data_IF_500587101819
#
_entry.id   IF_500587101819
#
_cell.length_a   1.000
_cell.length_b   1.000
_cell.length_c   1.000
_cell.angle_alpha   90.00
_cell.angle_beta   90.00
_cell.angle_gamma   90.00
#
_symmetry.space_group_name_H-M   'P 1'
#
loop_
_entity.id
_entity.type
_entity.pdbx_description
1 polymer ?
#
# COMPACT_ATOMS: atom_id res chain seq x y z
N UNK A 1 46.13 -59.79 -22.89
CA UNK A 1 45.22 -58.40 -23.26
C UNK A 1 44.16 -57.54 -22.76
N UNK A 2 44.57 -56.52 -21.65
CA UNK A 2 44.10 -55.66 -21.06
C UNK A 2 43.55 -54.70 -21.25
N UNK A 3 42.17 -54.76 -21.69
CA UNK A 3 41.99 -53.58 -22.36
C UNK A 3 41.51 -52.00 -21.40
N UNK A 4 42.28 -51.05 -21.20
CA UNK A 4 42.18 -49.74 -20.77
C UNK A 4 41.35 -48.72 -20.93
N UNK A 5 40.11 -48.67 -20.39
CA UNK A 5 39.17 -47.81 -20.38
C UNK A 5 39.69 -46.31 -20.27
N UNK A 6 39.59 -45.91 -21.19
CA UNK A 6 39.61 -44.17 -21.55
C UNK A 6 38.79 -43.71 -20.33
N UNK A 7 39.50 -42.32 -19.90
CA UNK A 7 38.83 -41.58 -18.74
C UNK A 7 38.03 -40.49 -18.93
N UNK A 8 37.28 -40.62 -20.27
CA UNK A 8 36.84 -39.59 -20.66
C UNK A 8 35.40 -38.66 -20.49
N UNK A 9 34.43 -40.06 -19.63
CA UNK A 9 33.26 -39.91 -19.26
C UNK A 9 32.92 -38.84 -17.92
N UNK A 10 33.94 -38.46 -17.08
CA UNK A 10 33.46 -38.04 -16.12
C UNK A 10 33.29 -36.12 -15.73
N UNK A 11 33.91 -35.87 -17.15
CA UNK A 11 34.36 -34.19 -17.41
C UNK A 11 33.02 -33.66 -18.02
N UNK A 12 31.88 -34.51 -18.40
CA UNK A 12 30.96 -33.56 -18.85
C UNK A 12 29.71 -33.21 -18.30
N UNK A 13 29.67 -34.08 -17.07
CA UNK A 13 28.16 -34.08 -16.86
C UNK A 13 28.07 -32.83 -15.69
N UNK A 14 29.02 -32.70 -15.02
CA UNK A 14 29.05 -31.37 -13.71
C UNK A 14 29.22 -30.71 -14.20
N UNK A 15 30.16 -29.98 -15.71
CA UNK A 15 29.54 -28.40 -16.10
C UNK A 15 28.75 -28.70 -16.95
N UNK A 16 27.79 -29.73 -17.10
CA UNK A 16 26.26 -29.61 -18.34
C UNK A 16 25.13 -29.07 -17.51
N UNK A 17 25.14 -30.20 -15.76
CA UNK A 17 24.38 -29.49 -14.68
C UNK A 17 24.37 -28.45 -13.99
N UNK A 18 25.88 -27.91 -14.25
CA UNK A 18 26.17 -26.28 -13.85
C UNK A 18 25.39 -25.47 -14.31
N UNK A 19 25.85 -25.54 -16.06
CA UNK A 19 25.29 -24.96 -16.94
C UNK A 19 23.89 -24.54 -16.64
N UNK A 20 23.00 -26.11 -16.86
CA UNK A 20 21.38 -26.50 -16.73
C UNK A 20 21.18 -25.62 -15.60
N UNK A 21 21.60 -25.64 -14.70
CA UNK A 21 21.31 -24.71 -13.22
C UNK A 21 21.54 -23.22 -13.54
N UNK A 22 22.78 -23.09 -14.06
CA UNK A 22 22.94 -21.24 -14.48
C UNK A 22 21.90 -21.14 -15.23
N UNK A 23 21.12 -21.65 -16.53
CA UNK A 23 20.62 -21.04 -17.20
C UNK A 23 18.99 -21.34 -16.78
N UNK A 24 18.70 -21.69 -15.54
CA UNK A 24 17.73 -22.70 -15.24
C UNK A 24 17.42 -21.22 -14.46
N UNK A 25 18.43 -21.18 -13.87
CA UNK A 25 18.18 -19.36 -12.76
C UNK A 25 18.40 -18.38 -14.07
N UNK A 26 18.83 -18.50 -14.80
CA UNK A 26 18.45 -17.32 -16.04
C UNK A 26 17.26 -17.53 -16.94
N UNK A 27 16.39 -18.67 -16.43
CA UNK A 27 15.12 -18.77 -17.13
C UNK A 27 14.12 -18.96 -16.17
N UNK A 28 14.02 -17.52 -15.22
CA UNK A 28 13.18 -16.89 -14.40
C UNK A 28 12.87 -15.79 -14.61
N UNK A 29 12.76 -15.08 -15.88
CA UNK A 29 12.38 -14.28 -16.45
C UNK A 29 10.96 -14.46 -16.98
N UNK A 30 9.93 -15.02 -16.28
CA UNK A 30 8.85 -15.20 -16.06
C UNK A 30 8.16 -13.84 -16.09
N UNK A 31 7.00 -13.71 -16.84
CA UNK A 31 6.37 -12.51 -16.46
C UNK A 31 5.84 -12.34 -14.97
N UNK A 32 6.70 -11.28 -13.84
CA UNK A 32 6.70 -11.25 -12.81
C UNK A 32 5.73 -9.90 -11.91
N UNK A 33 4.90 -10.94 -11.09
CA UNK A 33 3.76 -9.64 -10.49
C UNK A 33 4.40 -8.88 -9.84
N UNK A 34 3.93 -7.67 -10.15
CA UNK A 34 5.13 -6.40 -9.25
C UNK A 34 4.06 -6.07 -8.10
N UNK A 35 4.11 -6.20 -6.92
CA UNK A 35 3.26 -5.57 -5.86
C UNK A 35 4.45 -4.16 -4.91
N UNK A 36 3.43 -2.96 -5.33
CA UNK A 36 3.87 -1.46 -4.67
C UNK A 36 3.27 -1.43 -3.16
N UNK A 37 3.75 -1.75 -1.95
CA UNK A 37 2.51 -1.05 -1.02
C UNK A 37 3.76 0.58 -0.93
N UNK A 38 2.30 1.18 -1.07
CA UNK A 38 2.54 2.82 -1.40
C UNK A 38 2.82 3.28 -0.07
N UNK A 39 1.77 2.77 0.88
CA UNK A 39 1.11 4.12 2.56
C UNK A 39 -0.15 3.64 2.64
N UNK A 40 -0.59 3.87 4.18
CA UNK A 40 -1.43 3.45 5.17
C UNK A 40 -2.04 4.95 5.31
N UNK A 41 -3.51 5.31 5.39
CA UNK A 41 -3.97 6.21 6.48
C UNK A 41 -4.93 5.67 7.38
N UNK A 42 -5.21 6.71 8.26
CA UNK A 42 -6.62 6.04 9.17
C UNK A 42 -5.81 4.74 9.87
N UNK A 43 -4.63 4.86 10.02
CA UNK A 43 -4.27 3.75 11.12
C UNK A 43 -3.82 4.25 12.44
N UNK A 44 -4.52 5.27 12.58
CA UNK A 44 -4.83 6.10 13.69
C UNK A 44 -6.23 5.57 14.75
N UNK A 45 -6.23 4.88 16.00
CA UNK A 45 -7.23 5.04 16.86
C UNK A 45 -8.06 6.47 17.04
N UNK A 46 -9.41 6.13 16.69
CA UNK A 46 -10.28 7.21 17.36
C UNK A 46 -9.73 8.16 18.60
N UNK A 47 -9.26 7.05 19.60
CA UNK A 47 -9.33 7.33 20.94
C UNK A 47 -7.55 7.75 21.18
N UNK A 48 -7.19 8.34 20.20
CA UNK A 48 -5.45 8.85 20.05
C UNK A 48 -6.04 10.26 20.72
N UNK A 49 -4.96 10.25 21.65
CA UNK A 49 -5.12 11.74 22.25
C UNK A 49 -3.61 12.76 22.33
N UNK A 50 -3.62 13.97 22.10
CA UNK A 50 -2.34 14.95 22.17
C UNK A 50 -1.88 13.98 23.39
N UNK A 51 -0.08 13.49 22.89
CA UNK A 51 0.89 13.15 23.56
C UNK A 51 1.34 11.84 23.53
N UNK A 52 0.35 11.12 22.86
CA UNK A 52 0.59 9.47 22.48
C UNK A 52 1.38 9.52 21.56
N UNK A 53 1.97 7.75 22.28
CA UNK A 53 3.13 7.56 20.86
C UNK A 53 2.28 7.47 19.36
N UNK A 54 3.12 7.59 18.56
CA UNK A 54 2.29 7.28 17.16
C UNK A 54 2.57 5.75 16.89
N UNK A 55 2.09 5.12 16.31
CA UNK A 55 2.64 3.66 15.98
C UNK A 55 3.92 3.91 14.78
N UNK A 56 4.74 2.76 15.14
CA UNK A 56 6.08 2.56 14.38
C UNK A 56 5.30 1.12 13.43
N UNK A 57 4.63 1.98 12.22
CA UNK A 57 4.18 0.90 11.27
C UNK A 57 5.09 0.03 10.03
N UNK A 58 4.51 -0.69 10.11
CA UNK A 58 4.81 -1.47 8.75
C UNK A 58 3.85 -2.59 7.92
N UNK A 59 3.76 -3.27 6.96
CA UNK A 59 3.35 -3.76 6.49
C UNK A 59 3.89 -4.98 5.91
N UNK A 60 2.93 -6.31 6.03
CA UNK A 60 3.21 -7.61 5.46
C UNK A 60 2.37 -7.84 4.18
N UNK A 61 3.14 -8.54 3.56
CA UNK A 61 1.89 -8.81 2.33
C UNK A 61 2.02 -10.43 2.27
N UNK A 62 1.43 -11.40 2.08
CA UNK A 62 0.92 -12.80 2.21
C UNK A 62 0.34 -13.06 1.07
N UNK A 63 0.64 -14.49 0.29
CA UNK A 63 0.20 -15.01 -0.80
C UNK A 63 -0.25 -16.53 0.04
N UNK A 64 -1.31 -17.33 -0.38
CA UNK A 64 -1.33 -18.64 -0.06
C UNK A 64 -0.14 -18.98 1.73
N UNK A 65 -0.38 -18.28 2.48
CA UNK A 65 -0.46 -18.44 3.80
C UNK A 65 1.73 -18.32 3.36
N UNK A 66 1.99 -18.07 2.45
CA UNK A 66 3.68 -17.57 2.45
C UNK A 66 3.50 -16.29 2.23
N UNK A 67 5.00 -15.54 2.88
CA UNK A 67 5.51 -13.94 3.17
C UNK A 67 5.80 -13.71 2.00
N UNK A 68 5.16 -12.62 0.98
CA UNK A 68 5.51 -12.17 -0.30
C UNK A 68 6.78 -10.88 0.37
N UNK A 69 6.56 -10.10 1.36
CA UNK A 69 7.53 -8.94 1.70
C UNK A 69 6.53 -8.60 3.20
N UNK A 70 7.80 -7.58 3.07
CA UNK A 70 7.82 -7.03 4.68
C UNK A 70 8.08 -5.51 4.16
N UNK A 71 7.46 -4.71 4.48
CA UNK A 71 7.93 -3.28 4.39
C UNK A 71 8.91 -2.94 5.63
N UNK A 72 9.88 -2.09 5.62
CA UNK A 72 10.35 -1.77 6.41
C UNK A 72 9.32 -0.82 7.67
N UNK A 73 10.04 -0.71 9.17
CA UNK A 73 9.31 -0.28 10.04
C UNK A 73 9.49 1.55 10.06
N UNK A 74 8.11 2.16 9.72
CA UNK A 74 8.10 3.64 9.40
C UNK A 74 7.79 3.99 11.08
N UNK A 75 9.09 4.86 11.96
CA UNK A 75 8.94 5.16 13.24
C UNK A 75 7.89 6.39 13.23
N UNK A 76 7.11 6.27 14.39
CA UNK A 76 6.23 7.49 14.72
C UNK A 76 5.35 7.99 13.88
N UNK A 77 4.63 7.11 12.80
CA UNK A 77 3.85 8.03 11.94
C UNK A 77 2.36 7.23 11.49
N UNK A 78 1.39 8.31 11.68
CA UNK A 78 -0.11 8.01 11.64
C UNK A 78 -0.34 7.76 9.68
N UNK A 79 0.37 7.94 9.43
CA UNK A 79 -0.01 7.98 7.56
C UNK A 79 1.38 7.64 7.26
N UNK A 80 1.72 6.10 7.43
CA UNK A 80 3.01 5.90 7.08
C UNK A 80 3.33 5.51 5.02
N UNK A 81 4.16 6.08 4.31
CA UNK A 81 4.34 6.26 3.15
C UNK A 81 5.78 5.41 2.81
N UNK A 82 5.38 4.18 3.10
CA UNK A 82 6.58 3.17 2.75
C UNK A 82 6.85 3.47 1.03
N UNK A 83 6.18 3.42 0.09
CA UNK A 83 7.03 2.98 -1.10
C UNK A 83 7.97 1.61 -1.51
N UNK A 84 7.52 1.13 -1.45
CA UNK A 84 8.06 -0.33 -0.97
C UNK A 84 7.47 -1.02 -2.29
N UNK A 85 8.78 -1.87 -3.01
CA UNK A 85 8.05 -2.66 -4.29
C UNK A 85 8.41 -4.27 -4.11
N UNK A 86 8.36 -5.07 -4.06
CA UNK A 86 8.34 -6.33 -4.87
C UNK A 86 7.84 -7.66 -5.46
N UNK A 87 9.20 -7.81 -6.15
CA UNK A 87 8.27 -8.69 -6.92
C UNK A 87 8.36 -10.42 -6.74
N UNK A 88 6.92 -10.72 -7.59
CA UNK A 88 6.60 -12.27 -6.93
C UNK A 88 6.16 -13.14 -8.33
N UNK A 89 7.96 -13.81 -7.95
CA UNK A 89 8.87 -14.48 -9.04
C UNK A 89 7.54 -15.68 -9.06
N UNK A 90 6.72 -16.57 -7.97
CA UNK A 90 6.05 -17.63 -7.93
C UNK A 90 4.54 -17.02 -7.37
N UNK A 91 3.60 -16.35 -8.11
CA UNK A 91 2.66 -16.07 -7.36
C UNK A 91 1.20 -17.28 -7.58
N UNK A 92 0.95 -17.97 -6.21
CA UNK A 92 -0.54 -18.37 -6.21
C UNK A 92 -1.14 -17.62 -6.65
N UNK A 93 -2.38 -18.39 -7.58
CA UNK A 93 -3.36 -17.80 -8.34
C UNK A 93 -4.32 -17.66 -7.08
N UNK A 94 -4.07 -17.26 -5.96
CA UNK A 94 -5.27 -16.92 -4.35
C UNK A 94 -4.67 -15.45 -4.36
N UNK A 95 -5.83 -15.04 -3.24
CA UNK A 95 -5.38 -13.65 -2.75
C UNK A 95 -4.48 -13.06 -2.32
N UNK A 96 -3.96 -12.11 -2.83
CA UNK A 96 -3.11 -11.42 -1.84
C UNK A 96 -3.48 -10.57 -0.42
N UNK A 97 -3.13 -11.09 0.43
CA UNK A 97 -3.75 -10.49 2.11
C UNK A 97 -2.74 -9.42 2.49
N UNK A 98 -3.11 -8.23 2.90
CA UNK A 98 -2.06 -7.39 3.50
C UNK A 98 -2.26 -7.41 5.24
N UNK A 99 -1.52 -7.10 6.20
CA UNK A 99 -1.46 -6.61 7.38
C UNK A 99 -0.67 -5.43 8.12
N UNK A 100 -1.26 -4.79 8.35
CA UNK A 100 -0.94 -3.59 9.10
C UNK A 100 -0.54 -3.89 10.10
N UNK A 101 1.25 -3.93 10.69
CA UNK A 101 1.60 -4.01 12.03
C UNK A 101 1.29 -2.70 12.70
N UNK A 102 1.64 -2.24 14.05
CA UNK A 102 2.63 -1.30 15.29
C UNK A 102 3.68 -2.39 15.57
N UNK A 103 4.96 -1.74 15.72
CA UNK A 103 5.97 -2.93 16.01
C UNK A 103 6.42 -1.69 17.71
N UNK A 104 5.65 -2.26 18.46
CA UNK A 104 6.78 -1.33 19.90
C UNK A 104 7.77 -2.32 20.28
N UNK A 105 8.67 -1.83 21.82
CA UNK A 105 9.11 -2.87 21.88
C UNK A 105 8.62 -4.18 22.74
N UNK A 106 7.48 -4.60 23.22
CA UNK A 106 6.59 -5.18 23.74
C UNK A 106 6.06 -6.59 22.76
N UNK A 107 6.27 -6.06 20.86
CA UNK A 107 5.65 -6.86 20.17
C UNK A 107 5.47 -6.27 19.05
N UNK A 108 4.00 -6.79 17.90
CA UNK A 108 3.32 -6.16 17.40
C UNK A 108 2.16 -6.24 17.35
N UNK A 109 1.51 -5.70 17.07
CA UNK A 109 -0.15 -5.34 17.12
C UNK A 109 -0.88 -5.60 15.89
N UNK A 110 -1.65 -6.11 15.71
CA UNK A 110 -2.54 -5.45 14.10
C UNK A 110 -3.22 -4.69 14.53
N UNK A 111 -2.90 -4.22 13.31
CA UNK A 111 -4.11 -2.37 13.46
C UNK A 111 -5.12 -2.82 12.50
N UNK A 112 -5.01 -3.94 11.23
CA UNK A 112 -5.59 -3.65 10.27
C UNK A 112 -5.25 -4.60 9.19
N UNK A 113 -6.19 -5.61 8.75
CA UNK A 113 -5.68 -6.74 7.75
C UNK A 113 -6.85 -5.95 6.12
N UNK A 114 -6.12 -6.49 5.33
CA UNK A 114 -7.22 -6.37 3.88
C UNK A 114 -6.74 -6.90 2.76
N UNK A 115 -7.66 -8.01 2.10
CA UNK A 115 -7.52 -9.06 1.25
C UNK A 115 -7.88 -8.37 -0.33
N UNK A 116 -7.28 -8.53 -1.20
CA UNK A 116 -7.16 -8.09 -2.73
C UNK A 116 -7.63 -9.53 -3.63
N UNK A 117 -8.50 -9.95 -3.95
CA UNK A 117 -9.14 -11.12 -4.79
C UNK A 117 -8.11 -10.98 -6.41
N UNK A 118 -8.10 -12.17 -6.68
CA UNK A 118 -6.94 -12.37 -8.45
C UNK A 118 -7.73 -11.52 -9.30
N UNK A 119 -9.27 -11.63 -8.78
CA UNK A 119 -10.07 -10.85 -10.30
C UNK A 119 -9.98 -9.46 -9.94
N UNK A 120 -9.21 -8.96 -8.85
CA UNK A 120 -9.61 -7.13 -8.66
C UNK A 120 -7.99 -6.59 -9.55
N UNK A 121 -7.29 -7.64 -9.85
CA UNK A 121 -5.99 -7.46 -10.14
C UNK A 121 -5.45 -7.69 -11.72
N UNK A 122 -6.28 -9.65 -12.06
CA UNK A 122 -5.25 -10.01 -12.58
C UNK A 122 -5.17 -9.34 -14.10
N UNK A 123 -6.65 -9.02 -14.32
CA UNK A 123 -6.65 -8.64 -15.84
C UNK A 123 -5.97 -7.40 -16.28
N UNK A 124 -5.78 -6.20 -15.15
CA UNK A 124 -5.70 -5.19 -15.67
C UNK A 124 -4.26 -4.57 -14.88
N UNK A 125 -3.73 -5.35 -13.73
CA UNK A 125 -3.52 -4.65 -12.54
C UNK A 125 -4.67 -4.11 -11.76
N UNK A 126 -3.81 -3.60 -10.28
CA UNK A 126 -4.18 -2.53 -9.51
C UNK A 126 -3.49 -1.30 -9.20
N UNK A 127 -4.44 -0.44 -9.03
CA UNK A 127 -3.77 0.91 -8.34
C UNK A 127 -4.93 1.70 -7.32
N UNK A 128 -4.67 1.64 -6.14
CA UNK A 128 -6.02 2.25 -5.46
C UNK A 128 -5.80 1.89 -3.59
N UNK A 129 -6.99 2.43 -3.06
CA UNK A 129 -7.06 2.05 -1.84
C UNK A 129 -7.89 0.69 -1.48
N UNK A 130 -7.23 -0.19 -0.70
CA UNK A 130 -8.13 -1.44 -0.03
C UNK A 130 -8.42 -0.76 1.41
N UNK A 131 -9.46 -1.01 1.86
CA UNK A 131 -10.06 -0.87 3.11
C UNK A 131 -9.71 -1.79 3.99
N UNK A 132 -8.89 -1.34 5.43
CA UNK A 132 -8.09 -2.59 6.22
C UNK A 132 -9.69 -2.39 7.30
N UNK A 133 -9.73 -4.05 7.43
CA UNK A 133 -10.67 -4.47 8.41
C UNK A 133 -9.94 -4.41 9.56
N UNK A 134 -10.35 -3.77 10.70
CA UNK A 134 -10.17 -3.60 12.09
C UNK A 134 -11.09 -3.43 12.64
N UNK A 135 -11.12 -3.93 14.10
CA UNK A 135 -11.77 -4.03 15.27
C UNK A 135 -11.65 -2.29 15.86
N UNK A 136 -10.73 -1.94 16.41
CA UNK A 136 -10.73 -0.96 16.54
C UNK A 136 -10.58 0.77 15.95
N UNK A 137 -9.97 0.15 14.27
CA UNK A 137 -10.27 1.71 13.28
C UNK A 137 -11.38 1.33 12.44
N UNK A 138 -12.30 2.50 13.04
CA UNK A 138 -13.46 2.54 11.92
C UNK A 138 -13.10 2.78 10.35
N UNK A 139 -12.18 4.28 10.15
CA UNK A 139 -11.46 3.82 8.52
C UNK A 139 -9.89 4.84 8.30
N UNK A 140 -10.06 2.83 8.39
CA UNK A 140 -8.27 2.47 7.74
C UNK A 140 -8.35 2.12 6.50
N UNK A 141 -7.32 2.82 5.57
CA UNK A 141 -6.86 2.06 4.58
C UNK A 141 -5.63 1.82 3.87
N UNK A 142 -5.46 1.22 2.92
CA UNK A 142 -4.00 0.61 2.86
C UNK A 142 -3.82 1.11 0.95
N UNK A 143 -2.72 1.98 0.86
CA UNK A 143 -2.77 2.53 -0.39
C UNK A 143 -1.92 1.34 -1.36
N UNK A 144 -2.01 0.23 -2.20
CA UNK A 144 -1.51 -0.74 -2.76
C UNK A 144 -1.27 -0.65 -4.53
N UNK A 145 -0.64 -1.17 -4.90
CA UNK A 145 -0.32 -1.06 -6.76
C UNK A 145 -0.21 -2.13 -6.25
N UNK A 146 -0.50 -2.97 -7.77
CA UNK A 146 -0.09 -4.13 -8.25
C UNK A 146 -0.17 -4.21 -9.70
N UNK A 147 0.92 -4.51 -10.52
CA UNK A 147 1.27 -4.47 -12.05
C UNK A 147 1.19 -5.76 -12.58
N UNK A 148 0.42 -6.32 -13.22
CA UNK A 148 0.76 -7.32 -14.30
C UNK A 148 1.01 -7.50 -15.16
N UNK A 149 2.20 -8.20 -14.91
CA UNK A 149 3.31 -8.38 -16.65
C UNK A 149 2.53 -8.47 -17.66
N UNK A 150 3.51 -7.75 -18.63
CA UNK A 150 2.57 -6.98 -20.09
C UNK A 150 1.87 -6.41 -19.90
N UNK A 151 1.56 -5.83 -18.58
CA UNK A 151 0.29 -4.68 -18.40
C UNK A 151 0.64 -3.38 -18.18
N UNK A 152 0.52 -2.02 -18.18
CA UNK A 152 0.44 -0.74 -17.90
C UNK A 152 -0.29 -0.91 -16.44
N UNK A 153 0.60 -0.02 -15.44
CA UNK A 153 -0.61 -0.35 -13.82
C UNK A 153 -2.01 0.88 -14.27
N UNK A 154 -2.88 0.56 -13.92
CA UNK A 154 -4.07 1.18 -14.00
C UNK A 154 -4.16 2.66 -13.27
N UNK A 155 -4.47 3.76 -14.15
CA UNK A 155 -4.74 5.05 -13.38
C UNK A 155 -5.16 5.31 -11.86
N UNK A 156 -4.03 5.24 -11.17
CA UNK A 156 -5.03 5.17 -9.48
C UNK A 156 -6.00 6.78 -9.16
N UNK A 157 -6.24 6.91 -8.37
CA UNK A 157 -6.85 8.16 -7.76
C UNK A 157 -5.94 9.53 -8.15
N UNK A 158 -6.37 10.48 -8.46
CA UNK A 158 -5.64 11.53 -8.42
C UNK A 158 -5.01 11.68 -7.59
N UNK A 159 -3.64 12.02 -7.45
CA UNK A 159 -2.85 12.28 -6.44
C UNK A 159 -2.76 13.66 -6.13
N UNK A 160 -3.22 14.66 -6.58
CA UNK A 160 -3.55 15.99 -6.35
C UNK A 160 -4.67 16.24 -7.00
N UNK A 161 -5.65 17.29 -5.91
CA UNK A 161 -6.72 18.05 -7.39
C UNK A 161 -6.89 19.39 -6.54
N UNK A 162 -7.33 20.42 -7.11
CA UNK A 162 -8.17 21.36 -6.66
C UNK A 162 -9.35 21.19 -6.50
N UNK A 163 -9.96 21.91 -5.34
CA UNK A 163 -11.16 21.95 -4.73
C UNK A 163 -11.89 23.64 -4.52
N UNK A 164 -13.02 23.78 -4.93
CA UNK A 164 -13.69 24.85 -4.44
C UNK A 164 -15.03 24.81 -3.50
N UNK A 165 -15.01 24.96 -2.49
CA UNK A 165 -15.76 24.74 -1.12
C UNK A 165 -16.38 25.92 -1.20
N UNK A 166 -17.91 26.36 -1.38
CA UNK A 166 -18.41 27.50 -0.75
C UNK A 166 -19.73 27.50 0.34
N UNK A 167 -19.31 28.32 1.54
CA UNK A 167 -20.58 27.89 2.18
C UNK A 167 -21.30 29.02 2.47
N UNK A 168 -22.71 28.69 2.57
CA UNK A 168 -24.15 29.97 2.65
C UNK A 168 -23.55 31.15 3.01
N UNK A 169 -22.89 31.17 4.05
CA UNK A 169 -22.56 32.74 5.28
C UNK A 169 -21.14 32.56 5.61
N UNK A 170 -20.66 33.61 6.45
CA UNK A 170 -19.45 33.37 7.24
C UNK A 170 -20.03 32.84 8.35
N UNK A 171 -20.85 32.17 8.80
CA UNK A 171 -20.87 32.19 10.26
C UNK A 171 -21.29 30.15 10.16
N UNK A 172 -21.81 30.05 8.80
CA UNK A 172 -21.81 28.32 8.45
C UNK A 172 -20.59 27.97 8.74
N UNK A 173 -20.94 26.33 9.06
CA UNK A 173 -19.41 25.36 9.67
C UNK A 173 -19.49 25.34 7.97
N UNK A 174 -18.16 24.47 7.64
CA UNK A 174 -17.88 23.92 6.27
C UNK A 174 -18.46 22.20 6.52
N UNK A 175 -18.87 22.14 7.57
CA UNK A 175 -18.62 20.72 8.03
C UNK A 175 -18.12 19.61 7.85
N UNK A 176 -16.36 19.89 8.00
CA UNK A 176 -14.89 19.32 8.23
C UNK A 176 -14.73 19.76 9.36
N UNK A 177 -13.96 18.39 9.72
CA UNK A 177 -13.08 18.34 11.23
C UNK A 177 -11.49 18.50 10.28
N UNK A 178 -10.57 19.11 11.17
CA UNK A 178 -9.15 18.66 10.42
C UNK A 178 -8.19 18.17 12.01
N UNK A 179 -7.55 17.58 11.43
CA UNK A 179 -6.12 17.24 12.40
C UNK A 179 -4.92 18.57 12.06
N UNK A 180 -4.51 19.47 12.80
CA UNK A 180 -3.52 19.87 12.95
C UNK A 180 -2.36 19.47 13.90
N UNK A 181 -2.26 18.11 14.18
CA UNK A 181 -1.88 18.02 15.45
C UNK A 181 -0.16 17.94 15.00
N UNK A 182 0.08 17.34 13.66
CA UNK A 182 1.52 17.19 13.25
C UNK A 182 2.25 18.67 13.03
N UNK A 183 1.92 20.01 13.61
CA UNK A 183 2.19 21.37 12.85
C UNK A 183 2.60 21.70 11.56
N UNK A 184 2.40 20.54 10.67
CA UNK A 184 3.13 20.92 9.28
C UNK A 184 1.93 21.01 8.21
N UNK A 185 0.87 19.70 8.27
CA UNK A 185 -0.17 19.67 7.32
C UNK A 185 -1.58 19.89 8.12
N UNK A 186 -2.61 20.33 7.61
CA UNK A 186 -4.06 19.81 7.86
C UNK A 186 -4.69 18.50 7.01
N UNK A 187 -4.85 17.66 7.67
CA UNK A 187 -5.55 16.56 7.31
C UNK A 187 -6.79 16.66 7.79
N UNK A 188 -7.52 16.14 6.56
CA UNK A 188 -9.19 16.12 7.12
C UNK A 188 -9.50 14.80 7.80
N UNK A 189 -10.27 14.91 9.07
CA UNK A 189 -10.35 13.92 9.96
C UNK A 189 -12.09 13.46 9.95
N UNK A 190 -12.95 13.80 9.55
CA UNK A 190 -14.05 13.74 8.81
C UNK A 190 -14.90 15.02 8.28
N UNK A 191 -15.53 14.57 7.54
CA UNK A 191 -16.61 15.11 6.94
C UNK A 191 -17.90 14.66 7.21
N UNK A 192 -18.79 16.07 7.41
CA UNK A 192 -19.75 15.99 8.01
C UNK A 192 -20.64 16.71 7.25
N UNK A 193 -22.01 16.67 7.56
CA UNK A 193 -22.88 17.23 6.80
C UNK A 193 -22.90 18.87 6.90
N UNK A 194 -22.98 19.27 5.46
CA UNK A 194 -22.65 20.72 5.30
C UNK A 194 -21.38 20.65 3.58
N UNK A 195 -20.94 22.05 3.23
CA UNK A 195 -20.26 22.09 2.26
C UNK A 195 -19.19 20.96 1.09
N UNK A 196 -18.43 20.51 2.35
CA UNK A 196 -17.52 19.47 1.76
C UNK A 196 -18.58 18.08 1.63
N UNK A 197 -19.83 18.23 2.62
CA UNK A 197 -20.16 16.49 1.63
C UNK A 197 -21.25 16.97 0.78
N UNK A 198 -21.56 17.79 0.36
CA UNK A 198 -22.17 18.68 -0.96
C UNK A 198 -21.46 18.26 -1.75
N UNK A 199 -20.16 18.92 -1.84
CA UNK A 199 -19.18 19.12 -2.78
C UNK A 199 -19.02 17.82 -3.42
N UNK A 200 -18.82 16.37 -2.58
CA UNK A 200 -18.71 15.41 -2.47
C UNK A 200 -19.94 14.71 -3.17
N UNK A 201 -20.66 14.79 -2.56
CA UNK A 201 -22.34 14.39 -3.29
C UNK A 201 -22.12 14.41 -4.65
N UNK A 202 -21.73 15.80 -5.44
CA UNK A 202 -21.93 16.31 -6.93
C UNK A 202 -20.50 16.02 -7.72
N UNK A 203 -19.12 15.20 -6.90
CA UNK A 203 -17.71 15.34 -7.72
C UNK A 203 -17.78 13.98 -7.85
N UNK A 204 -16.69 13.65 -9.01
CA UNK A 204 -16.22 12.42 -9.15
C UNK A 204 -15.84 11.94 -8.46
N UNK A 205 -15.88 10.26 -8.25
CA UNK A 205 -14.94 9.38 -7.09
C UNK A 205 -13.20 10.15 -6.93
N UNK A 206 -12.41 10.12 -8.26
CA UNK A 206 -11.05 10.94 -8.14
C UNK A 206 -11.43 12.29 -7.83
N UNK A 207 -12.22 13.01 -7.74
CA UNK A 207 -12.02 13.93 -7.39
C UNK A 207 -12.59 14.51 -5.58
N UNK A 208 -12.79 13.46 -5.27
CA UNK A 208 -13.89 13.66 -4.00
C UNK A 208 -12.89 13.36 -2.70
N UNK A 209 -12.94 14.60 -1.85
CA UNK A 209 -12.17 15.10 -0.93
C UNK A 209 -12.51 13.59 0.25
N UNK A 210 -11.48 13.34 0.97
CA UNK A 210 -11.71 12.05 1.88
C UNK A 210 -11.55 12.31 3.27
N UNK A 211 -11.58 11.64 4.52
CA UNK A 211 -10.78 11.55 5.47
C UNK A 211 -9.20 10.57 5.16
N UNK A 212 -8.76 11.36 5.95
CA UNK A 212 -7.02 11.53 5.86
C UNK A 212 -6.16 11.97 4.51
N UNK A 213 -7.14 12.80 3.42
CA UNK A 213 -6.54 13.99 2.38
C UNK A 213 -5.90 14.78 3.04
N UNK A 214 -4.69 14.91 2.69
CA UNK A 214 -3.72 16.44 3.08
C UNK A 214 -4.67 17.46 2.38
N UNK A 215 -4.93 18.57 2.95
CA UNK A 215 -4.47 19.77 2.48
C UNK A 215 -2.97 20.71 2.25
N UNK A 216 -2.46 20.69 1.11
CA UNK A 216 -1.57 21.47 0.79
C UNK A 216 -1.40 22.52 0.55
N UNK A 217 -2.81 23.10 0.09
CA UNK A 217 -2.81 24.65 -0.17
C UNK A 217 -4.22 25.06 0.27
N UNK A 218 -4.61 26.01 0.96
CA UNK A 218 -5.91 26.54 0.82
C UNK A 218 -5.67 27.86 0.86
N UNK A 219 -6.75 28.76 -0.21
CA UNK A 219 -6.68 29.74 -0.59
C UNK A 219 -5.41 30.44 -0.65
N UNK A 220 -4.99 29.48 -1.47
CA UNK A 220 -3.26 30.60 -1.93
C UNK A 220 -2.25 30.44 -0.95
N UNK A 221 -2.59 29.97 0.43
CA UNK A 221 -1.86 29.80 1.85
C UNK A 221 -1.56 28.08 1.55
N UNK A 222 0.07 27.77 1.77
CA UNK A 222 0.43 26.37 2.04
C UNK A 222 1.17 26.23 3.76
N UNK A 223 1.21 24.92 4.12
CA UNK A 223 1.67 24.82 5.26
C UNK A 223 3.23 24.21 4.62
N UNK A 224 4.08 24.44 6.09
CA UNK A 224 5.59 24.40 6.21
C UNK A 224 5.92 22.25 5.97
#
# INVERSE_FOLDING_TARGET
MTSKESPKSKWSNTVAQDVTKKVAKLVTDGPQLVITIVGARGVRGADWLPGKAKPDCYCEVTSAGKTLHTSQPLRNRCEPHWNEECQVAEFSKGPLEFSVYDQDARGRDLLGAAQLQPEDFLEEGFNGDVKLASETLAQAYLKVRVKVPGKSTPAGPSACFGAVVSRQDKNSSFGIRFDIRDGSHLAVLEIMAGPFSEYNATTAASDRIRAYDFLSIVNGVSGS
#
